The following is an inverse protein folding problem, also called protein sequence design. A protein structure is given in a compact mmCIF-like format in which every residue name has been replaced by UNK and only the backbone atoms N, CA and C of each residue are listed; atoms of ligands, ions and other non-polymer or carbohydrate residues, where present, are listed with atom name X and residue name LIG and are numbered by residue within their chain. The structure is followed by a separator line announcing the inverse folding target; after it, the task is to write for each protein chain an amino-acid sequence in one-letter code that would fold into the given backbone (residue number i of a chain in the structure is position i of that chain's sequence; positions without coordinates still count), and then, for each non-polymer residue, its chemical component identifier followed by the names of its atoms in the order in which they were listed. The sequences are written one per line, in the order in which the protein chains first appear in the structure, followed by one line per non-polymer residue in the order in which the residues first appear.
data_IF_576517054718
#
_entry.id   IF_576517054718
#
_cell.length_a   1.000
_cell.length_b   1.000
_cell.length_c   1.000
_cell.angle_alpha   90.00
_cell.angle_beta   90.00
_cell.angle_gamma   90.00
#
_symmetry.space_group_name_H-M   'P 1'
#
loop_
_entity.id
_entity.type
_entity.pdbx_description
1 polymer ?
#
# COMPACT_ATOMS: atom_id res chain seq x y z
N UNK A 1 2.37 -5.41 4.23
CA UNK A 1 2.13 -4.86 3.43
C UNK A 1 2.80 -3.71 3.85
N UNK A 2 2.18 -2.53 4.25
CA UNK A 2 2.53 -1.61 4.76
C UNK A 2 3.99 -0.90 5.51
N UNK A 3 3.99 -2.17 6.64
CA UNK A 3 4.78 -1.82 7.30
C UNK A 3 6.27 -2.59 6.64
N UNK A 4 5.90 -3.63 5.94
CA UNK A 4 7.24 -3.72 5.08
C UNK A 4 7.71 -2.87 4.03
N UNK A 5 6.76 -1.69 3.45
CA UNK A 5 7.18 -0.49 2.74
C UNK A 5 7.87 0.17 3.83
N UNK A 6 7.77 0.58 4.80
CA UNK A 6 8.22 1.14 5.79
C UNK A 6 9.56 0.82 6.17
N UNK A 7 9.72 0.25 6.42
CA UNK A 7 10.97 -1.04 7.01
C UNK A 7 12.19 -0.79 5.23
N UNK A 8 11.41 -1.10 4.46
CA UNK A 8 12.41 -0.75 3.41
C UNK A 8 12.80 0.55 2.53
N UNK A 9 11.95 1.29 3.03
CA UNK A 9 11.90 3.00 2.55
C UNK A 9 12.79 3.00 4.19
N UNK A 10 12.73 3.08 5.27
CA UNK A 10 13.71 3.16 6.70
C UNK A 10 14.78 2.82 6.16
N UNK A 11 15.41 1.78 5.69
CA UNK A 11 16.54 1.37 5.38
C UNK A 11 17.39 1.98 4.44
N UNK A 12 17.15 2.66 3.45
CA UNK A 12 16.95 3.45 2.65
C UNK A 12 17.19 5.43 3.13
N UNK A 13 16.73 6.02 4.19
CA UNK A 13 16.80 7.03 4.79
C UNK A 13 15.64 7.86 4.27
N UNK A 14 14.34 6.95 3.30
CA UNK A 14 12.92 8.00 3.03
C UNK A 14 11.80 7.11 3.79
N UNK A 15 12.21 6.26 4.73
CA UNK A 15 10.87 5.62 5.56
C UNK A 15 10.08 7.25 6.65
N UNK A 16 9.44 6.81 7.50
CA UNK A 16 8.49 8.34 8.02
C UNK A 16 9.46 8.52 8.88
N UNK A 17 10.31 8.35 9.34
CA UNK A 17 11.20 9.77 10.44
C UNK A 17 11.99 10.23 9.76
N UNK A 18 12.74 10.19 8.88
CA UNK A 18 13.73 11.21 8.10
C UNK A 18 12.23 12.23 6.98
N UNK A 19 11.61 11.47 6.90
CA UNK A 19 10.45 12.56 5.94
C UNK A 19 9.74 13.50 7.28
N UNK A 20 9.39 12.90 8.21
CA UNK A 20 8.80 13.72 9.27
C UNK A 20 9.99 14.96 9.56
N UNK A 21 10.92 14.57 10.09
CA UNK A 21 11.84 15.93 10.19
C UNK A 21 12.34 16.86 8.52
N UNK A 22 11.33 16.37 7.70
CA UNK A 22 11.71 17.36 6.13
C UNK A 22 10.08 17.69 6.32
N UNK A 23 9.26 17.55 7.27
CA UNK A 23 7.87 18.27 6.84
C UNK A 23 6.94 17.02 5.82
N UNK A 24 7.55 16.12 5.31
CA UNK A 24 6.91 15.13 4.45
C UNK A 24 6.30 14.19 4.88
N UNK A 25 5.28 13.70 4.36
CA UNK A 25 4.96 11.81 4.50
C UNK A 25 3.96 11.56 2.87
N UNK A 26 4.68 10.06 3.08
CA UNK A 26 3.80 9.19 2.46
C UNK A 26 2.29 8.96 2.30
N UNK A 27 1.64 8.74 1.52
CA UNK A 27 0.04 8.85 1.57
C UNK A 27 0.18 7.84 0.18
N UNK A 28 -0.56 6.89 0.62
CA UNK A 28 -0.93 5.15 -0.09
C UNK A 28 -2.25 6.09 -1.17
N UNK A 29 -1.91 6.01 -2.02
CA UNK A 29 -2.82 6.85 -3.08
C UNK A 29 -4.05 5.27 -3.72
N UNK A 30 -3.38 4.48 -4.07
CA UNK A 30 -3.51 3.10 -5.04
C UNK A 30 -3.33 1.85 -4.22
N UNK A 31 -3.96 0.48 -3.43
CA UNK A 31 -3.07 -0.63 -3.39
C UNK A 31 -4.35 -1.89 -4.18
N UNK A 32 -3.62 -2.44 -4.87
CA UNK A 32 -3.94 -3.84 -4.96
C UNK A 32 -3.86 -5.09 -4.93
N UNK A 33 -4.38 -5.88 -4.23
CA UNK A 33 -4.10 -7.00 -4.02
C UNK A 33 -4.88 -8.14 -4.46
N UNK A 34 -3.87 -9.39 -5.07
CA UNK A 34 -4.22 -11.14 -5.63
C UNK A 34 -3.27 -11.73 -4.91
N UNK A 35 -4.28 -12.63 -4.63
CA UNK A 35 -4.06 -14.03 -4.03
C UNK A 35 -4.12 -14.71 -4.72
N UNK A 36 -3.63 -15.90 -5.36
CA UNK A 36 -3.64 -16.92 -5.99
C UNK A 36 -3.93 -18.38 -5.11
N UNK A 37 -3.15 -18.34 -3.94
CA UNK A 37 -3.32 -19.23 -2.78
C UNK A 37 -3.64 -18.76 -1.23
N UNK A 38 -3.62 -19.38 -0.35
CA UNK A 38 -3.82 -18.67 1.14
C UNK A 38 -2.72 -19.26 2.05
N UNK A 39 -1.55 -18.91 2.52
CA UNK A 39 -0.98 -19.73 3.81
C UNK A 39 -1.45 -20.37 4.58
N UNK A 40 -1.12 -21.05 4.65
CA UNK A 40 -2.25 -21.82 5.81
C UNK A 40 -1.97 -21.76 7.14
N UNK A 41 -2.64 -21.29 8.11
CA UNK A 41 -2.82 -21.06 9.56
C UNK A 41 -1.29 -21.89 10.10
N UNK A 42 -0.36 -20.24 10.94
CA UNK A 42 0.60 -20.92 11.50
C UNK A 42 1.80 -21.31 10.99
N UNK A 43 1.49 -21.35 9.56
CA UNK A 43 2.50 -21.22 9.09
C UNK A 43 3.40 -19.93 8.29
N UNK A 44 5.00 -19.68 8.21
CA UNK A 44 5.72 -18.77 8.12
C UNK A 44 5.42 -18.45 6.63
N UNK A 45 5.32 -16.88 5.99
CA UNK A 45 5.78 -16.35 5.27
C UNK A 45 6.51 -15.41 4.96
N UNK A 46 7.50 -15.42 3.43
CA UNK A 46 7.94 -14.12 3.26
C UNK A 46 7.19 -12.94 2.31
N UNK A 47 7.09 -12.13 3.49
CA UNK A 47 7.05 -10.34 1.82
C UNK A 47 8.19 -10.28 1.46
N UNK A 48 8.24 -10.01 0.52
CA UNK A 48 9.75 -8.91 -0.49
C UNK A 48 8.47 -8.04 -1.16
N UNK A 49 9.83 -6.92 -1.07
CA UNK A 49 8.84 -5.57 -1.53
C UNK A 49 9.98 -4.61 -2.16
N UNK A 50 9.81 -4.58 -3.58
CA UNK A 50 10.33 -3.18 -4.68
C UNK A 50 9.57 -2.23 -5.08
N UNK A 51 10.38 -1.34 -5.18
CA UNK A 51 10.17 -0.01 -5.69
C UNK A 51 10.03 -0.37 -7.54
N UNK A 52 8.56 -0.45 -7.91
CA UNK A 52 9.12 -0.70 -9.91
C UNK A 52 9.42 0.76 -10.13
N UNK A 53 9.00 1.47 -10.44
CA UNK A 53 9.18 3.25 -10.85
C UNK A 53 9.27 3.84 -9.88
N UNK A 54 9.49 5.11 -10.49
CA UNK A 54 9.68 6.45 -9.60
C UNK A 54 9.59 7.17 -10.85
N UNK A 55 8.56 8.02 -10.64
CA UNK A 55 7.47 9.38 -11.39
C UNK A 55 8.15 10.71 -10.93
N UNK A 56 7.70 11.47 -11.34
CA UNK A 56 7.99 12.76 -10.62
C UNK A 56 7.15 13.23 -9.31
N UNK A 57 5.91 12.88 -9.31
CA UNK A 57 4.88 13.09 -8.08
C UNK A 57 4.95 11.57 -7.08
N UNK A 58 5.02 10.74 -7.82
CA UNK A 58 4.96 9.31 -7.46
C UNK A 58 5.41 7.97 -7.41
N UNK A 59 5.63 7.12 -6.83
CA UNK A 59 6.36 5.67 -6.70
C UNK A 59 5.10 4.59 -7.26
N UNK A 60 5.80 3.19 -7.89
CA UNK A 60 4.87 2.36 -7.99
C UNK A 60 5.73 1.41 -7.25
N UNK A 61 5.21 0.43 -6.72
CA UNK A 61 5.85 -0.31 -5.56
C UNK A 61 5.13 -1.76 -5.39
N UNK A 62 5.76 -2.96 -5.51
CA UNK A 62 5.17 -3.78 -5.61
C UNK A 62 5.61 -4.91 -4.65
N UNK A 63 4.86 -6.11 -4.74
CA UNK A 63 4.83 -7.35 -3.02
C UNK A 63 4.64 -8.92 -3.85
N UNK A 64 5.40 -9.01 -3.05
CA UNK A 64 5.76 -10.53 -3.32
C UNK A 64 5.21 -11.07 -2.05
N UNK A 65 4.00 -12.22 -1.85
CA UNK A 65 4.29 -12.87 -0.78
C UNK A 65 4.09 -14.18 -1.26
N UNK A 66 5.34 -15.32 -0.33
CA UNK A 66 5.56 -16.49 -0.63
C UNK A 66 5.94 -17.54 0.57
N UNK A 67 6.17 -18.57 0.00
CA UNK A 67 6.62 -19.94 1.35
C UNK A 67 8.05 -19.46 1.58
N UNK A 68 8.83 -19.23 2.56
CA UNK A 68 10.45 -19.78 3.06
C UNK A 68 10.81 -20.80 2.36
N UNK A 69 10.09 -21.92 2.52
CA UNK A 69 10.50 -23.64 2.48
C UNK A 69 10.34 -23.74 1.52
N UNK A 70 9.16 -23.59 0.29
CA UNK A 70 8.96 -24.25 -0.72
C UNK A 70 9.38 -23.05 -1.74
N UNK A 71 9.34 -21.88 -1.46
CA UNK A 71 9.17 -20.86 -2.80
C UNK A 71 7.85 -20.44 -3.52
N UNK A 72 6.85 -21.50 -2.75
CA UNK A 72 5.37 -20.88 -3.57
C UNK A 72 4.90 -19.91 -3.71
N UNK A 73 4.72 -18.95 -4.39
CA UNK A 73 4.15 -17.59 -4.56
C UNK A 73 2.63 -17.81 -4.43
N UNK A 74 2.24 -17.17 -3.22
CA UNK A 74 0.65 -17.14 -2.59
C UNK A 74 0.01 -15.65 -3.38
N UNK A 75 0.58 -14.73 -3.86
CA UNK A 75 0.06 -13.84 -4.42
C UNK A 75 1.37 -12.31 -4.76
N UNK A 76 0.62 -11.58 -5.67
CA UNK A 76 1.35 -10.20 -5.10
C UNK A 76 0.32 -9.07 -4.61
N UNK A 77 0.87 -7.91 -4.43
CA UNK A 77 0.14 -6.86 -4.63
C UNK A 77 0.94 -5.71 -5.47
N UNK A 78 0.16 -4.77 -5.80
CA UNK A 78 1.06 -3.11 -6.00
C UNK A 78 0.51 -2.04 -5.49
N UNK A 79 1.14 -1.03 -5.32
CA UNK A 79 0.94 0.13 -5.04
C UNK A 79 1.41 1.39 -5.30
N UNK A 80 0.56 2.68 -5.20
CA UNK A 80 1.00 3.53 -5.36
C UNK A 80 1.17 4.81 -4.56
N UNK A 81 1.94 5.09 -4.29
CA UNK A 81 3.04 6.52 -3.23
C UNK A 81 2.63 7.84 -3.41
N UNK A 82 2.10 8.18 -3.01
CA UNK A 82 2.59 10.04 -3.10
C UNK A 82 3.42 10.71 -1.85
N UNK A 83 4.19 11.64 -2.47
CA UNK A 83 4.73 12.25 -1.29
C UNK A 83 4.19 13.55 -1.06
N UNK A 84 3.79 14.06 0.09
CA UNK A 84 3.12 15.55 0.15
C UNK A 84 3.70 16.49 1.46
N UNK A 85 3.95 17.46 1.38
CA UNK A 85 4.19 18.59 2.20
C UNK A 85 3.55 18.65 3.23
N UNK A 86 3.91 18.63 4.84
CA UNK A 86 2.97 18.26 5.39
C UNK A 86 2.32 19.90 5.87
N UNK A 87 2.86 20.88 5.67
CA UNK A 87 2.27 22.13 5.86
C UNK A 87 1.04 22.78 4.59
N UNK A 88 1.85 22.62 3.09
CA UNK A 88 0.30 23.02 2.10
C UNK A 88 0.53 22.27 1.52
N UNK A 89 0.33 21.18 1.79
CA UNK A 89 -0.64 19.48 1.37
C UNK A 89 -0.26 19.29 -0.06
N UNK A 90 0.78 19.80 -0.49
CA UNK A 90 1.06 19.55 -2.09
C UNK A 90 2.09 18.33 -2.35
N UNK A 91 2.41 17.88 -3.61
CA UNK A 91 2.92 16.83 -3.74
C UNK A 91 4.50 17.50 -3.73
N UNK A 92 5.14 16.45 -3.48
CA UNK A 92 6.55 16.66 -3.53
C UNK A 92 7.11 16.13 -4.72
N UNK A 93 8.12 16.95 -5.26
CA UNK A 93 9.06 16.53 -6.78
C UNK A 93 10.32 15.26 -5.78
N UNK A 94 9.98 14.08 -6.57
CA UNK A 94 10.69 12.68 -6.35
C UNK A 94 12.19 12.74 -6.32
N UNK A 95 12.11 13.32 -7.86
CA UNK A 95 13.73 14.17 -8.02
C UNK A 95 14.24 14.57 -7.54
N UNK A 96 13.92 15.54 -6.72
CA UNK A 96 14.25 16.57 -5.94
C UNK A 96 14.78 15.80 -4.89
N UNK A 97 14.25 15.02 -3.97
CA UNK A 97 14.47 14.66 -2.76
C UNK A 97 16.30 14.22 -2.48
N UNK A 98 16.68 14.44 -1.68
CA UNK A 98 18.35 14.57 -1.11
C UNK A 98 19.10 14.27 -1.79
N UNK A 99 19.44 15.00 -3.10
CA UNK A 99 20.44 14.90 -3.41
C UNK A 99 20.82 13.26 -4.33
N UNK A 100 19.98 12.64 -3.99
CA UNK A 100 19.54 11.00 -4.37
C UNK A 100 18.32 10.67 -4.96
N UNK A 101 18.67 10.80 -6.41
CA UNK A 101 17.38 10.31 -6.71
C UNK A 101 16.77 9.17 -6.29
N UNK A 102 15.57 8.81 -6.17
CA UNK A 102 15.10 7.64 -5.71
C UNK A 102 15.16 6.49 -6.55
N UNK A 103 14.97 6.70 -7.92
CA UNK A 103 15.63 6.28 -9.30
C UNK A 103 16.42 4.80 -8.84
N UNK A 104 17.33 5.21 -8.25
CA UNK A 104 18.64 3.86 -7.77
C UNK A 104 18.28 3.45 -7.02
N UNK A 105 17.15 3.01 -6.18
CA UNK A 105 16.43 1.43 -5.95
C UNK A 105 15.50 1.15 -6.54
N UNK A 106 14.85 1.70 -7.94
CA UNK A 106 14.19 1.40 -8.62
C UNK A 106 14.39 -0.20 -9.00
N UNK A 107 13.67 -1.13 -9.50
CA UNK A 107 13.78 -2.27 -9.68
C UNK A 107 12.92 -3.25 -10.83
N UNK A 108 13.14 -2.27 -12.16
CA UNK A 108 12.08 -2.40 -13.22
C UNK A 108 12.38 -3.43 -13.57
N UNK A 109 12.90 -4.14 -13.52
CA UNK A 109 12.93 -5.93 -13.97
C UNK A 109 12.61 -7.04 -13.46
N UNK A 110 12.14 -6.49 -12.14
CA UNK A 110 11.68 -7.51 -11.21
C UNK A 110 10.35 -7.16 -11.58
N UNK A 111 9.64 -8.61 -11.82
CA UNK A 111 8.46 -8.84 -12.66
C UNK A 111 7.13 -8.83 -11.40
N UNK A 112 5.71 -8.49 -11.31
CA UNK A 112 4.70 -8.24 -11.07
C UNK A 112 3.64 -8.55 -11.84
N UNK A 113 3.34 -9.64 -11.71
CA UNK A 113 2.54 -10.31 -12.84
C UNK A 113 1.07 -9.51 -13.14
N UNK A 114 0.43 -9.37 -11.48
CA UNK A 114 -0.77 -8.80 -11.40
C UNK A 114 -1.43 -7.60 -12.36
N UNK A 115 -2.33 -7.65 -12.40
CA UNK A 115 -2.45 -5.97 -13.42
C UNK A 115 -2.44 -4.53 -13.00
N UNK A 116 -2.06 -3.39 -13.44
CA UNK A 116 -1.50 -2.24 -12.95
C UNK A 116 -2.83 -1.88 -12.92
N UNK A 117 -3.27 -1.29 -11.28
CA UNK A 117 -4.57 -0.32 -10.69
C UNK A 117 -4.63 0.58 -11.75
N UNK A 118 -5.99 0.52 -11.99
CA UNK A 118 -6.86 1.24 -12.80
C UNK A 118 -7.01 2.32 -12.07
N UNK A 119 -7.74 3.43 -12.70
CA UNK A 119 -8.56 4.53 -12.06
C UNK A 119 -9.63 4.21 -11.63
N UNK A 120 -10.27 4.22 -10.15
CA UNK A 120 -11.16 3.93 -9.43
C UNK A 120 -12.36 5.11 -10.36
N UNK A 121 -13.71 4.86 -10.70
CA UNK A 121 -14.28 5.98 -10.57
C UNK A 121 -15.11 5.80 -10.00
N UNK A 122 -15.84 6.99 -9.55
CA UNK A 122 -17.61 7.18 -8.87
C UNK A 122 -18.13 6.98 -9.71
N UNK A 123 -19.17 5.67 -9.26
CA UNK A 123 -20.58 5.78 -9.77
C UNK A 123 -21.08 7.16 -9.57
N UNK A 124 -22.20 6.96 -11.19
CA UNK A 124 -22.75 8.32 -11.47
C UNK A 124 -24.12 8.49 -10.42
N UNK A 125 -24.98 7.12 -10.09
CA UNK A 125 -25.60 6.88 -8.82
C UNK A 125 -25.58 6.27 -7.57
N UNK A 126 -25.00 7.10 -6.66
CA UNK A 126 -25.17 6.36 -5.10
C UNK A 126 -26.40 6.15 -4.37
N UNK A 127 -27.00 4.55 -5.17
CA UNK A 127 -28.12 3.83 -4.61
C UNK A 127 -28.27 3.59 -3.17
N UNK A 128 -26.69 3.27 -2.64
CA UNK A 128 -26.36 2.82 -1.25
C UNK A 128 -25.53 3.77 -0.43
N UNK A 129 -25.82 4.30 0.36
CA UNK A 129 -25.33 5.35 1.32
C UNK A 129 -24.80 4.27 2.60
N UNK A 130 -23.65 3.91 3.59
CA UNK A 130 -23.49 3.22 5.02
C UNK A 130 -22.82 4.61 5.24
N UNK A 131 -23.41 5.33 6.20
CA UNK A 131 -22.46 6.10 7.33
C UNK A 131 -21.46 5.04 8.45
N UNK A 132 -20.21 5.11 8.40
CA UNK A 132 -19.70 4.45 9.39
C UNK A 132 -19.16 6.13 10.07
N UNK A 133 -19.31 5.42 11.69
CA UNK A 133 -18.26 6.18 13.00
C UNK A 133 -17.20 5.82 12.94
N UNK A 134 -16.27 6.30 12.83
CA UNK A 134 -14.91 5.94 13.20
C UNK A 134 -14.41 5.96 14.77
N UNK A 135 -14.12 5.24 15.34
CA UNK A 135 -13.67 5.05 16.05
C UNK A 135 -12.48 4.95 17.03
N UNK A 136 -11.96 4.97 18.09
CA UNK A 136 -10.16 5.38 18.78
C UNK A 136 -9.74 4.33 18.57
N UNK A 137 -10.22 2.85 17.81
CA UNK A 137 -9.38 1.70 17.53
C UNK A 137 -9.29 1.64 15.87
N UNK A 138 -9.52 3.04 14.96
CA UNK A 138 -9.77 2.97 13.65
C UNK A 138 -8.65 4.01 13.75
N UNK A 139 -7.84 4.92 14.39
CA UNK A 139 -7.03 5.93 14.53
C UNK A 139 -5.89 4.82 14.29
N UNK A 140 -5.02 5.97 13.62
CA UNK A 140 -3.18 5.40 13.78
C UNK A 140 -2.78 6.29 14.32
N UNK A 141 -1.70 6.28 14.85
CA UNK A 141 -0.91 7.52 15.28
C UNK A 141 -0.55 8.59 15.26
N UNK A 142 -0.70 8.73 13.73
CA UNK A 142 -0.63 10.45 13.28
C UNK A 142 -2.02 11.13 13.09
N UNK A 143 -2.88 10.01 14.22
CA UNK A 143 -4.15 11.02 14.52
C UNK A 143 -5.00 10.72 13.24
N UNK A 144 -5.13 9.88 11.97
CA UNK A 144 -5.68 9.66 10.73
C UNK A 144 -6.47 8.26 11.22
N UNK A 145 -7.30 8.11 10.80
CA UNK A 145 -8.03 6.72 10.17
C UNK A 145 -6.88 6.05 9.25
N UNK A 146 -6.80 4.91 10.11
CA UNK A 146 -6.03 3.74 8.89
C UNK A 146 -6.12 3.14 7.91
N UNK A 147 -5.79 3.22 7.27
CA UNK A 147 -6.13 2.46 5.67
C UNK A 147 -7.09 1.28 5.46
N UNK A 148 -6.71 0.38 6.42
CA UNK A 148 -6.73 -0.69 7.11
C UNK A 148 -7.72 -0.82 6.93
N UNK A 149 -8.42 0.49 7.99
CA UNK A 149 -9.86 0.13 8.48
C UNK A 149 -11.19 0.54 7.22
N UNK A 150 -10.88 1.16 6.24
CA UNK A 150 -12.09 1.85 5.72
C UNK A 150 -11.79 0.66 4.51
N UNK A 151 -10.59 -0.82 4.57
CA UNK A 151 -10.78 -2.10 4.16
C UNK A 151 -11.91 -3.14 4.97
N UNK A 152 -11.20 -3.21 6.55
CA UNK A 152 -12.34 -3.18 6.99
C UNK A 152 -13.77 -3.06 7.03
N UNK A 153 -14.08 -1.55 7.27
CA UNK A 153 -15.81 -1.22 6.96
C UNK A 153 -16.17 -1.85 5.76
N UNK A 154 -15.25 -1.54 4.90
CA UNK A 154 -16.19 -2.52 3.22
C UNK A 154 -16.09 -3.57 3.49
N UNK A 155 -15.49 -4.47 3.74
CA UNK A 155 -15.44 -6.25 4.34
C UNK A 155 -16.75 -6.25 5.11
N UNK A 156 -16.97 -5.43 6.23
CA UNK A 156 -18.14 -5.84 6.87
C UNK A 156 -19.51 -5.26 6.65
N UNK A 157 -19.66 -4.71 4.82
CA UNK A 157 -20.95 -4.93 4.42
C UNK A 157 -21.14 -6.06 4.12
N UNK A 158 -20.60 -6.99 4.10
CA UNK A 158 -20.83 -8.03 3.36
C UNK A 158 -21.56 -9.34 4.42
N UNK A 159 -21.55 -10.53 3.99
CA UNK A 159 -22.65 -11.41 5.38
C UNK A 159 -21.18 -12.66 5.30
N UNK A 160 -21.03 -12.90 6.38
CA UNK A 160 -20.30 -13.96 6.07
C UNK A 160 -20.40 -15.51 5.48
N UNK A 161 -21.71 -15.28 5.03
CA UNK A 161 -22.17 -16.53 3.89
C UNK A 161 -21.55 -16.13 2.82
N UNK A 162 -21.77 -14.58 2.28
CA UNK A 162 -21.51 -14.50 0.90
C UNK A 162 -19.58 -14.84 0.62
N UNK A 163 -19.10 -14.34 2.16
CA UNK A 163 -17.74 -14.94 1.98
C UNK A 163 -17.37 -16.81 2.23
N UNK A 164 -18.45 -17.26 2.20
CA UNK A 164 -18.21 -18.51 2.29
C UNK A 164 -18.35 -18.78 0.53
N UNK A 165 -18.83 -18.31 -0.24
CA UNK A 165 -19.55 -18.77 -1.53
C UNK A 165 -18.48 -17.83 -2.59
N UNK A 166 -17.38 -16.90 -1.99
CA UNK A 166 -17.15 -16.33 -2.87
C UNK A 166 -15.23 -16.17 -2.55
N UNK A 167 -14.87 -16.83 -3.00
CA UNK A 167 -13.29 -16.89 -2.14
C UNK A 167 -12.55 -16.65 -4.18
#
# INVERSE_FOLDING_TARGET
LLNSAEYHASARGFGMKALNDANHTWVLSRLTIEMFDMPVVHTNFVLSTWIENVYRLFTNRNYRISSPETGKVYGYARSVWAMINYADRLPVDLHLMHGQTMDTWACPDEDCPIEKQGRVRPLADDTFVKNVEMKYSDIDYNGHVNSIKYIEHICDLFSLDYYKEHH
#
